data_IF_858830878723
#
_entry.id   IF_858830878723
#
_cell.length_a   1.000
_cell.length_b   1.000
_cell.length_c   1.000
_cell.angle_alpha   90.00
_cell.angle_beta   90.00
_cell.angle_gamma   90.00
#
_symmetry.space_group_name_H-M   'P 1'
#
loop_
_entity.id
_entity.type
_entity.pdbx_description
1 polymer ?
#
# COMPACT_ATOMS: atom_id res chain seq x y z
N UNK A 1 31.60 7.06 -18.70
CA UNK A 1 31.70 7.28 -17.37
C UNK A 1 30.66 7.31 -16.01
N UNK A 2 30.35 7.66 -14.88
CA UNK A 2 28.96 7.20 -14.44
C UNK A 2 28.77 8.44 -14.13
N UNK A 3 26.96 8.13 -14.22
CA UNK A 3 25.95 9.46 -14.36
C UNK A 3 25.79 9.76 -12.73
N UNK A 4 25.56 11.01 -12.66
CA UNK A 4 25.14 11.66 -11.16
C UNK A 4 23.66 11.88 -11.71
N UNK A 5 22.49 11.33 -11.10
CA UNK A 5 21.32 10.97 -11.83
C UNK A 5 20.45 12.39 -10.68
N UNK A 6 19.57 13.08 -11.04
CA UNK A 6 19.07 14.57 -10.64
C UNK A 6 18.20 13.42 -9.68
N UNK A 7 17.58 13.86 -8.77
CA UNK A 7 16.67 13.30 -7.28
C UNK A 7 15.16 13.35 -8.22
N UNK A 8 14.89 11.90 -7.53
CA UNK A 8 13.77 10.94 -8.16
C UNK A 8 14.54 9.92 -9.11
N UNK A 9 15.56 10.51 -9.88
CA UNK A 9 16.15 9.90 -11.36
C UNK A 9 17.26 8.76 -10.42
N UNK A 10 17.47 7.84 -11.24
CA UNK A 10 18.44 6.33 -10.88
C UNK A 10 18.56 5.96 -12.64
N UNK A 11 19.61 4.58 -12.43
CA UNK A 11 19.80 4.16 -13.26
C UNK A 11 21.58 4.75 -13.98
N UNK A 12 21.99 3.41 -14.91
CA UNK A 12 23.23 4.38 -15.53
C UNK A 12 23.19 5.32 -16.32
N UNK A 13 22.32 5.71 -16.89
CA UNK A 13 21.96 6.75 -17.83
C UNK A 13 20.78 7.24 -17.16
N UNK A 14 20.25 7.33 -15.66
CA UNK A 14 19.69 8.25 -14.76
C UNK A 14 17.90 7.97 -15.86
N UNK A 15 17.88 6.70 -16.32
CA UNK A 15 16.63 6.77 -17.33
C UNK A 15 15.34 6.26 -16.87
N UNK A 16 15.18 5.70 -15.25
CA UNK A 16 14.69 5.36 -14.70
C UNK A 16 13.99 6.29 -13.50
N UNK A 17 13.00 6.41 -13.05
CA UNK A 17 12.38 7.42 -12.43
C UNK A 17 11.54 6.57 -11.16
N UNK A 18 11.97 6.47 -10.14
CA UNK A 18 11.39 6.32 -8.69
C UNK A 18 11.33 7.64 -7.47
N UNK A 19 10.71 7.69 -6.59
CA UNK A 19 11.18 8.14 -5.27
C UNK A 19 10.54 6.14 -4.56
N UNK A 20 12.09 6.27 -3.54
CA UNK A 20 11.66 4.29 -3.16
C UNK A 20 12.59 3.64 -3.60
N UNK A 21 12.71 3.69 -4.79
CA UNK A 21 13.73 2.35 -5.25
C UNK A 21 14.87 2.97 -5.53
N UNK A 22 14.96 4.31 -6.12
CA UNK A 22 16.68 4.83 -6.23
C UNK A 22 17.22 4.48 -5.10
N UNK A 23 18.19 3.73 -4.71
CA UNK A 23 19.21 3.50 -3.73
C UNK A 23 19.99 4.31 -3.18
N UNK A 24 19.93 5.60 -2.63
CA UNK A 24 20.57 6.29 -1.80
C UNK A 24 20.16 5.82 -0.01
N UNK A 25 20.97 5.48 0.71
CA UNK A 25 21.01 4.99 1.96
C UNK A 25 19.64 3.70 2.32
N UNK A 26 20.08 2.68 1.23
CA UNK A 26 20.07 1.14 1.93
C UNK A 26 18.77 0.54 1.97
N UNK A 27 17.66 0.80 1.99
CA UNK A 27 16.17 0.02 1.45
C UNK A 27 15.66 -0.05 0.62
N UNK A 28 15.85 -0.49 -0.74
CA UNK A 28 14.62 0.05 -1.77
C UNK A 28 13.34 -0.97 -1.06
N UNK A 29 12.57 0.21 -1.59
CA UNK A 29 10.82 0.68 -0.60
C UNK A 29 11.15 0.07 0.91
N UNK A 30 11.85 1.01 1.23
CA UNK A 30 12.25 1.21 2.80
C UNK A 30 12.31 -0.34 3.29
N UNK A 31 12.55 -1.50 2.25
CA UNK A 31 12.84 -2.46 3.23
C UNK A 31 11.51 -3.87 3.19
N UNK A 32 10.31 -3.10 2.50
CA UNK A 32 9.45 -3.90 2.74
C UNK A 32 8.65 -3.90 1.41
N UNK A 33 9.27 -3.94 0.30
CA UNK A 33 8.66 -4.12 -0.79
C UNK A 33 9.57 -4.47 -2.38
N UNK A 34 9.09 -4.68 -3.46
CA UNK A 34 9.46 -5.18 -4.26
C UNK A 34 9.45 -3.80 -5.25
N UNK A 35 10.66 -3.26 -5.71
CA UNK A 35 11.27 -2.01 -6.92
C UNK A 35 10.51 -2.71 -7.85
N UNK A 36 9.51 -2.28 -8.89
CA UNK A 36 8.71 -3.21 -9.68
C UNK A 36 8.46 -1.66 -10.68
N UNK A 37 8.41 -1.73 -12.82
CA UNK A 37 8.16 -0.82 -13.44
C UNK A 37 6.55 -0.73 -13.51
N UNK A 38 5.98 0.18 -14.14
CA UNK A 38 4.69 0.41 -14.44
C UNK A 38 4.09 -0.61 -14.93
N UNK A 39 5.00 -1.00 -16.36
CA UNK A 39 4.25 -2.00 -16.87
C UNK A 39 3.89 -3.78 -15.57
N UNK A 40 5.01 -4.07 -14.51
CA UNK A 40 5.20 -4.96 -14.07
C UNK A 40 4.18 -4.69 -12.70
N UNK A 41 4.16 -3.38 -12.11
CA UNK A 41 2.90 -3.05 -10.94
C UNK A 41 1.81 -3.39 -11.64
N UNK A 42 1.35 -2.91 -13.06
CA UNK A 42 -0.14 -3.23 -13.70
C UNK A 42 -0.44 -4.43 -13.27
N UNK A 43 0.28 -5.65 -13.50
CA UNK A 43 -0.05 -7.15 -13.36
C UNK A 43 -0.30 -7.49 -11.77
N UNK A 44 0.01 -6.37 -10.70
CA UNK A 44 -0.35 -6.38 -9.91
C UNK A 44 -1.14 -5.61 -8.80
N UNK A 45 -2.06 -5.15 -9.87
CA UNK A 45 -3.49 -4.71 -9.41
C UNK A 45 -4.35 -5.46 -8.61
N UNK A 46 -4.91 -5.20 -7.75
CA UNK A 46 -6.19 -5.43 -7.11
C UNK A 46 -7.31 -4.91 -6.67
N UNK A 47 -8.75 -5.29 -6.38
CA UNK A 47 -10.22 -4.59 -6.29
C UNK A 47 -9.72 -4.41 -4.63
N UNK A 48 -10.60 -3.62 -4.27
CA UNK A 48 -11.23 -2.92 -3.39
C UNK A 48 -11.05 -4.57 -1.99
N UNK A 49 -11.48 -5.65 -2.57
CA UNK A 49 -11.51 -6.64 -1.32
C UNK A 49 -10.15 -7.73 -1.95
N UNK A 50 -9.07 -7.08 -2.07
CA UNK A 50 -7.67 -7.41 -2.37
C UNK A 50 -7.76 -8.91 -3.67
N UNK A 51 -8.69 -8.84 -4.41
CA UNK A 51 -8.81 -10.18 -5.23
C UNK A 51 -8.03 -9.41 -6.64
N UNK A 52 -7.01 -10.10 -6.89
CA UNK A 52 -5.98 -10.01 -8.12
C UNK A 52 -7.01 -9.77 -9.15
N UNK A 53 -6.44 -8.54 -9.92
CA UNK A 53 -7.14 -8.03 -11.07
C UNK A 53 -6.03 -7.38 -11.92
N UNK A 54 -5.17 -7.86 -12.73
CA UNK A 54 -4.27 -7.95 -13.38
C UNK A 54 -4.76 -6.92 -15.32
N UNK A 55 -4.06 -5.89 -14.96
CA UNK A 55 -3.80 -4.96 -15.77
C UNK A 55 -2.85 -5.17 -16.79
N UNK A 56 -3.44 -4.79 -18.10
CA UNK A 56 -2.32 -4.31 -19.24
C UNK A 56 -1.72 -3.14 -19.17
N UNK A 57 -0.33 -2.96 -19.26
CA UNK A 57 -0.05 -1.78 -19.64
C UNK A 57 1.37 -1.67 -20.10
N UNK A 58 1.83 -1.40 -21.16
CA UNK A 58 2.94 -1.27 -21.76
C UNK A 58 3.66 -2.56 -22.71
N UNK A 59 2.09 -3.21 -22.89
CA UNK A 59 2.50 -4.85 -23.68
C UNK A 59 2.65 -4.39 -25.25
N UNK A 60 2.34 -2.94 -25.68
CA UNK A 60 2.41 -2.81 -26.89
C UNK A 60 3.61 -1.93 -27.02
N UNK A 61 4.72 -2.45 -27.54
CA UNK A 61 6.13 -1.55 -27.48
C UNK A 61 6.37 -0.44 -28.59
N UNK A 62 5.27 -0.10 -29.22
CA UNK A 62 4.95 1.07 -30.69
C UNK A 62 3.48 2.03 -29.93
N UNK A 63 2.86 1.58 -28.89
CA UNK A 63 1.60 2.26 -28.52
C UNK A 63 2.15 3.53 -27.42
N UNK A 64 2.43 4.72 -27.73
CA UNK A 64 2.97 6.01 -27.71
C UNK A 64 2.41 6.26 -26.09
N UNK A 65 1.23 5.58 -25.78
CA UNK A 65 0.75 6.27 -24.82
C UNK A 65 0.69 5.47 -23.25
N UNK A 66 1.83 4.54 -23.86
CA UNK A 66 2.55 3.92 -22.88
C UNK A 66 4.09 3.65 -22.35
N UNK A 67 5.03 5.07 -23.03
CA UNK A 67 6.08 5.01 -23.31
C UNK A 67 6.45 4.93 -22.00
N UNK A 68 5.77 4.89 -21.07
CA UNK A 68 6.85 5.15 -19.98
C UNK A 68 6.46 4.13 -18.82
N UNK A 69 6.05 2.79 -19.40
CA UNK A 69 5.78 1.57 -18.91
C UNK A 69 6.72 0.96 -17.99
N UNK A 70 8.01 0.91 -18.80
CA UNK A 70 9.58 0.64 -18.23
C UNK A 70 10.57 1.62 -17.75
N UNK A 71 9.90 2.65 -17.84
CA UNK A 71 10.86 3.81 -17.30
C UNK A 71 10.34 4.26 -16.05
N UNK A 72 9.65 4.38 -15.76
CA UNK A 72 8.66 5.08 -14.28
C UNK A 72 8.63 3.56 -13.80
N UNK A 73 9.27 3.63 -12.57
CA UNK A 73 9.33 2.60 -11.31
C UNK A 73 8.66 3.26 -10.06
N UNK A 74 7.81 1.97 -9.24
CA UNK A 74 7.78 2.35 -8.07
C UNK A 74 7.78 0.81 -7.47
N UNK A 75 7.30 0.84 -5.70
CA UNK A 75 7.14 0.08 -4.94
C UNK A 75 5.44 -0.78 -4.83
N UNK A 76 5.91 -2.52 -5.11
CA UNK A 76 4.97 -3.13 -4.76
C UNK A 76 5.28 -3.49 -3.68
N UNK A 77 4.68 -3.44 -2.50
CA UNK A 77 4.69 -3.27 -0.70
C UNK A 77 4.13 -4.64 -0.23
N UNK A 78 4.94 -5.08 0.27
CA UNK A 78 5.18 -6.49 1.47
C UNK A 78 3.50 -6.18 2.30
N UNK A 79 2.80 -7.01 2.56
CA UNK A 79 1.79 -7.38 3.83
C UNK A 79 1.95 -6.98 4.86
N UNK A 80 1.09 -5.49 5.00
CA UNK A 80 1.02 -4.50 6.26
C UNK A 80 1.56 -3.56 5.98
N UNK A 81 2.32 -3.25 4.70
CA UNK A 81 3.22 -1.83 4.54
C UNK A 81 2.32 -0.89 3.12
N UNK A 82 2.29 0.24 3.10
CA UNK A 82 1.87 0.74 2.18
C UNK A 82 2.37 2.21 2.13
N UNK A 83 2.19 3.29 1.06
CA UNK A 83 2.73 4.48 0.72
C UNK A 83 3.77 4.09 -0.42
N UNK A 84 4.73 5.18 -1.23
CA UNK A 84 4.94 5.30 -2.14
C UNK A 84 6.42 4.41 -2.32
N UNK A 85 6.78 4.71 -1.27
CA UNK A 85 8.55 3.54 -0.61
C UNK A 85 7.92 2.33 0.56
N UNK A 86 6.84 1.93 0.76
CA UNK A 86 6.46 0.89 1.55
C UNK A 86 6.86 1.52 3.19
N UNK A 87 7.27 2.76 3.47
CA UNK A 87 7.39 2.74 4.75
C UNK A 87 6.17 3.40 5.61
N UNK A 88 5.07 3.04 5.36
CA UNK A 88 4.25 3.80 6.37
C UNK A 88 3.46 1.91 6.67
N UNK A 89 2.62 1.39 7.90
CA UNK A 89 2.52 0.43 7.91
C UNK A 89 1.00 0.54 8.00
N UNK A 90 0.45 -0.01 6.99
CA UNK A 90 -1.45 -0.79 7.07
C UNK A 90 -1.47 -0.73 8.73
N UNK A 91 -3.15 -0.40 8.78
CA UNK A 91 -3.57 -0.89 10.33
C UNK A 91 -4.81 -1.92 9.67
N UNK A 92 -5.19 -2.59 11.26
CA UNK A 92 -5.94 -3.63 10.55
C UNK A 92 -7.22 -3.00 10.46
N UNK A 93 -7.74 -4.08 9.20
CA UNK A 93 -9.28 -3.27 8.77
C UNK A 93 -10.36 -4.56 9.43
N UNK A 94 -11.44 -4.05 9.40
CA UNK A 94 -12.91 -4.39 9.77
C UNK A 94 -13.80 -4.12 9.52
N UNK A 95 -14.90 -4.99 9.51
CA UNK A 95 -16.51 -4.24 9.23
C UNK A 95 -16.40 -3.83 10.24
N UNK A 96 -17.67 -2.80 9.68
CA UNK A 96 -18.35 -1.69 10.59
C UNK A 96 -19.55 -2.25 11.33
N UNK A 97 -19.81 -2.67 12.54
CA UNK A 97 -20.42 -3.02 13.43
C UNK A 97 -21.62 -2.60 13.21
N UNK A 98 -22.05 -1.19 13.02
CA UNK A 98 -23.27 -0.23 12.84
C UNK A 98 -24.02 -0.60 11.26
N UNK A 99 -22.68 -0.81 10.24
CA UNK A 99 -23.57 -0.84 8.78
C UNK A 99 -22.78 -2.67 8.45
N UNK A 100 -23.45 -3.29 9.47
CA UNK A 100 -23.37 -4.71 9.23
C UNK A 100 -24.18 -5.84 8.04
N UNK A 101 -24.45 -4.82 7.67
CA UNK A 101 -24.62 -5.40 5.58
C UNK A 101 -24.16 -5.16 4.43
N UNK A 102 -22.89 -3.95 4.86
CA UNK A 102 -21.84 -3.62 4.36
C UNK A 102 -20.77 -5.54 4.46
N UNK A 103 -20.15 -5.64 3.15
CA UNK A 103 -18.97 -6.59 3.49
C UNK A 103 -17.98 -5.63 2.82
N UNK A 104 -17.79 -4.69 3.38
CA UNK A 104 -16.44 -3.61 3.11
C UNK A 104 -15.57 -4.03 4.61
N UNK A 105 -14.09 -4.25 4.15
CA UNK A 105 -13.52 -3.93 5.63
C UNK A 105 -13.25 -2.22 5.57
N UNK A 106 -12.71 -1.85 6.57
CA UNK A 106 -12.44 -0.28 6.45
C UNK A 106 -11.47 -0.18 7.70
N UNK A 107 -9.94 0.26 7.37
CA UNK A 107 -9.26 0.55 8.57
C UNK A 107 -9.77 1.08 10.12
N UNK A 108 -9.03 0.87 11.05
CA UNK A 108 -9.91 0.88 12.20
C UNK A 108 -11.28 0.72 12.31
N UNK A 109 -12.15 -0.43 11.90
CA UNK A 109 -13.47 -0.59 11.60
C UNK A 109 -14.42 0.86 11.50
N UNK A 110 -13.74 1.81 10.95
CA UNK A 110 -14.20 3.04 11.32
C UNK A 110 -15.03 4.13 12.10
N UNK A 111 -14.08 3.49 13.30
CA UNK A 111 -14.47 3.89 14.42
C UNK A 111 -12.87 4.20 15.33
N UNK A 112 -11.82 4.66 14.67
CA UNK A 112 -10.57 5.22 15.37
C UNK A 112 -9.84 5.49 13.69
N UNK A 113 -8.58 5.91 14.63
CA UNK A 113 -7.88 6.92 13.72
C UNK A 113 -6.07 5.91 13.36
N UNK A 114 -5.91 5.45 12.37
CA UNK A 114 -4.89 4.86 11.90
C UNK A 114 -3.62 5.56 12.41
N UNK A 115 -2.76 5.03 13.33
CA UNK A 115 -1.27 5.34 13.29
C UNK A 115 -0.29 4.64 11.98
N UNK A 116 -0.27 5.25 11.07
CA UNK A 116 0.81 4.09 10.14
C UNK A 116 2.09 4.47 10.29
N UNK A 117 2.40 5.06 10.86
CA UNK A 117 3.79 4.84 11.84
C UNK A 117 4.02 3.79 12.79
N UNK A 118 2.78 2.95 13.07
CA UNK A 118 2.93 1.91 14.09
C UNK A 118 1.81 0.75 13.81
N UNK A 119 1.44 0.99 12.61
CA UNK A 119 0.30 0.08 12.08
C UNK A 119 -0.99 -0.22 13.43
N UNK A 120 -1.15 0.73 13.92
CA UNK A 120 -2.13 0.74 15.22
C UNK A 120 -3.14 1.33 14.75
N UNK A 121 -4.45 1.59 15.27
CA UNK A 121 -5.75 1.93 16.02
C UNK A 121 -5.57 2.96 16.85
N UNK A 122 -5.76 3.94 17.10
CA UNK A 122 -6.65 4.75 17.97
C UNK A 122 -7.87 4.89 18.19
N UNK A 123 -8.36 4.15 19.43
CA UNK A 123 -10.42 4.14 18.71
C UNK A 123 -10.84 5.11 19.03
N UNK A 124 -12.05 5.43 18.65
CA UNK A 124 -12.81 7.04 19.23
C UNK A 124 -13.48 6.52 20.43
N UNK A 125 -14.11 7.58 21.57
CA UNK A 125 -14.53 7.19 22.60
C UNK A 125 -15.84 6.15 22.40
N UNK A 126 -15.66 5.05 23.45
CA UNK A 126 -17.05 3.92 23.20
C UNK A 126 -16.61 2.75 21.93
N UNK A 127 -15.72 2.91 21.42
CA UNK A 127 -14.79 2.00 20.84
C UNK A 127 -13.87 0.94 21.03
N UNK A 128 -13.59 -0.39 21.15
CA UNK A 128 -12.48 -0.75 21.50
C UNK A 128 -12.31 -2.29 20.48
N UNK A 129 -11.23 -3.03 20.79
CA UNK A 129 -10.72 -4.00 19.96
C UNK A 129 -11.86 -5.09 19.85
N UNK A 130 -12.21 -5.85 18.70
CA UNK A 130 -12.96 -7.05 18.43
C UNK A 130 -12.13 -8.28 18.39
N UNK A 131 -13.35 -9.20 18.03
CA UNK A 131 -12.81 -10.33 17.47
C UNK A 131 -13.11 -10.93 16.24
N UNK A 132 -13.83 -9.52 15.35
CA UNK A 132 -14.10 -9.54 14.34
C UNK A 132 -15.36 -9.77 14.04
N UNK A 133 -16.11 -10.66 14.44
CA UNK A 133 -17.33 -10.86 14.66
C UNK A 133 -18.43 -10.01 15.61
N UNK A 134 -18.12 -8.86 15.46
CA UNK A 134 -18.93 -7.50 16.38
C UNK A 134 -18.62 -8.23 18.26
N UNK A 135 -17.66 -9.67 18.67
CA UNK A 135 -17.50 -9.22 19.78
C UNK A 135 -16.62 -8.41 20.23
N UNK A 136 -15.95 -8.85 21.71
CA UNK A 136 -14.63 -7.93 22.49
C UNK A 136 -13.16 -9.68 22.17
N UNK A 137 -12.82 -8.67 21.61
CA UNK A 137 -11.29 -9.37 21.17
C UNK A 137 -10.60 -8.55 20.95
N UNK A 138 -8.81 -9.03 20.71
CA UNK A 138 -7.83 -8.58 20.34
C UNK A 138 -7.15 -7.85 19.08
N UNK A 139 -8.04 -8.09 18.31
CA UNK A 139 -7.69 -7.66 17.13
C UNK A 139 -6.92 -5.84 16.64
N UNK A 140 -7.40 -5.61 17.55
CA UNK A 140 -6.88 -4.04 17.54
C UNK A 140 -7.72 -3.15 16.01
N UNK A 141 -8.81 -3.47 16.14
CA UNK A 141 -9.52 -2.81 14.63
C UNK A 141 -10.80 -1.76 15.14
N UNK A 142 -10.69 -1.62 16.73
CA UNK A 142 -11.95 -0.98 17.31
C UNK A 142 -13.14 -1.26 16.41
N UNK A 143 -13.63 -2.29 16.40
CA UNK A 143 -15.09 -3.15 16.04
C UNK A 143 -15.68 -3.33 16.63
N UNK A 144 -15.32 -3.22 18.43
CA UNK A 144 -16.14 -3.44 19.59
C UNK A 144 -16.95 -2.10 20.17
N UNK A 145 -18.21 -2.19 20.61
CA UNK A 145 -18.36 -1.41 21.50
C UNK A 145 -18.67 -1.39 22.65
N UNK A 146 -18.05 -0.29 23.44
CA UNK A 146 -17.85 -0.52 24.56
C UNK A 146 -18.93 0.28 25.48
N UNK A 147 -19.81 -0.65 26.33
CA UNK A 147 -21.27 -0.25 26.77
C UNK A 147 -21.27 0.66 28.05
#
# INVERSE_FOLDING_TARGET
>A
GLCICKEGFFGAACEYTSVGCGGDAGNTCSGHGKCLSMHSLALHATNAEGASTPQTYGSDPNDPTTFDADRIFGCHCDQGYEGHHCGLQSCVTGKDPIDSASEEFHPCSRHGICSFSKGRCECFAGWGSSDGDGGLGDRGDCGYRLS
#
